data_IF_597470510130
#
_entry.id   IF_597470510130
#
_cell.length_a   1.000
_cell.length_b   1.000
_cell.length_c   1.000
_cell.angle_alpha   90.00
_cell.angle_beta   90.00
_cell.angle_gamma   90.00
#
_symmetry.space_group_name_H-M   'P 1'
#
loop_
_entity.id
_entity.type
_entity.pdbx_description
1 polymer ?
#
# COMPACT_ATOMS: atom_id res chain seq x y z
N UNK A 1 -72.02 -10.67 40.18
CA UNK A 1 -71.13 -9.78 41.22
C UNK A 1 -69.86 -10.76 41.17
N UNK A 2 -69.29 -9.33 40.72
CA UNK A 2 -67.19 -9.48 39.90
C UNK A 2 -66.20 -10.22 39.67
N UNK A 3 -66.24 -10.06 38.70
CA UNK A 3 -64.80 -10.33 38.54
C UNK A 3 -64.20 -8.73 37.91
N UNK A 4 -62.75 -8.40 38.73
CA UNK A 4 -62.42 -7.27 38.83
C UNK A 4 -61.18 -7.46 37.71
N UNK A 5 -60.86 -7.02 36.88
CA UNK A 5 -59.03 -7.30 36.50
C UNK A 5 -58.57 -6.07 35.96
N UNK A 6 -58.04 -5.05 36.67
CA UNK A 6 -57.40 -3.86 36.26
C UNK A 6 -56.24 -4.20 35.65
N UNK A 7 -55.70 -4.03 34.17
CA UNK A 7 -54.89 -4.16 34.10
C UNK A 7 -53.50 -3.30 34.11
N UNK A 8 -52.89 -2.97 34.71
CA UNK A 8 -51.83 -1.92 35.53
C UNK A 8 -50.57 -2.70 34.45
N UNK A 9 -50.38 -2.08 33.19
CA UNK A 9 -49.12 -2.24 32.44
C UNK A 9 -48.96 -1.09 33.07
N UNK A 10 -47.10 -2.00 33.64
CA UNK A 10 -46.22 -0.81 34.10
C UNK A 10 -45.54 0.32 32.62
N UNK A 11 -46.36 1.48 32.93
CA UNK A 11 -46.09 2.56 32.00
C UNK A 11 -44.40 2.92 32.39
N UNK A 12 -43.52 2.74 32.82
CA UNK A 12 -41.97 2.77 33.36
C UNK A 12 -41.25 2.29 32.01
N UNK A 13 -41.17 0.94 32.04
CA UNK A 13 -40.47 0.07 30.58
C UNK A 13 -40.46 0.77 29.39
N UNK A 14 -41.89 1.39 29.21
CA UNK A 14 -42.41 1.64 28.19
C UNK A 14 -41.00 3.15 27.57
N UNK A 15 -41.14 4.07 28.76
CA UNK A 15 -40.47 5.33 28.55
C UNK A 15 -38.61 5.33 28.54
N UNK A 16 -38.43 4.53 29.35
CA UNK A 16 -37.09 3.92 29.03
C UNK A 16 -36.30 3.33 27.89
N UNK A 17 -37.04 2.77 26.98
CA UNK A 17 -36.48 2.15 26.05
C UNK A 17 -36.53 3.16 24.86
N UNK A 18 -37.88 4.13 24.76
CA UNK A 18 -37.80 4.89 24.06
C UNK A 18 -36.68 6.27 23.90
N UNK A 19 -36.02 6.62 25.35
CA UNK A 19 -35.12 7.36 25.80
C UNK A 19 -34.05 6.96 24.82
N UNK A 20 -33.77 5.55 25.55
CA UNK A 20 -32.54 4.88 24.72
C UNK A 20 -32.82 4.78 23.06
N UNK A 21 -33.52 4.36 22.58
CA UNK A 21 -33.60 4.46 20.86
C UNK A 21 -33.55 5.92 20.57
N UNK A 22 -34.08 6.83 20.81
CA UNK A 22 -34.06 8.31 20.67
C UNK A 22 -32.57 8.84 20.78
N UNK A 23 -31.35 8.63 21.84
CA UNK A 23 -30.04 8.66 21.85
C UNK A 23 -29.21 8.19 20.88
N UNK A 24 -29.71 6.69 20.72
CA UNK A 24 -28.87 6.20 19.38
C UNK A 24 -29.11 6.66 18.28
N UNK A 25 -30.06 7.41 18.09
CA UNK A 25 -30.51 8.14 16.31
C UNK A 25 -29.34 9.88 16.42
N UNK A 26 -29.08 9.90 17.54
CA UNK A 26 -28.35 11.53 17.29
C UNK A 26 -26.90 11.42 17.79
N UNK A 27 -26.34 10.02 17.90
CA UNK A 27 -24.57 9.82 18.35
C UNK A 27 -23.46 9.51 16.64
N UNK A 28 -24.57 9.37 15.61
CA UNK A 28 -23.87 9.31 14.55
C UNK A 28 -23.66 10.16 13.60
N UNK A 29 -22.94 10.93 14.51
CA UNK A 29 -21.73 11.54 13.33
C UNK A 29 -20.65 11.38 12.46
N UNK A 30 -21.26 10.01 11.95
CA UNK A 30 -19.55 9.56 11.33
C UNK A 30 -18.70 10.52 10.80
N UNK A 31 -17.89 11.14 11.68
CA UNK A 31 -16.56 11.13 11.59
C UNK A 31 -15.60 10.44 10.08
N UNK A 32 -16.71 11.33 8.88
CA UNK A 32 -15.81 10.69 7.86
C UNK A 32 -14.02 11.17 7.82
N UNK A 33 -13.40 10.41 8.47
CA UNK A 33 -11.84 10.72 8.11
C UNK A 33 -11.24 11.05 6.82
N UNK A 34 -11.20 12.12 6.55
CA UNK A 34 -10.34 11.78 5.04
C UNK A 34 -9.42 10.91 4.86
N UNK A 35 -9.90 9.93 3.67
CA UNK A 35 -9.47 8.96 2.96
C UNK A 35 -7.95 9.31 2.60
N UNK A 36 -6.53 10.06 2.89
CA UNK A 36 -5.41 10.32 2.47
C UNK A 36 -5.32 8.62 1.72
N UNK A 37 -5.54 8.54 0.85
CA UNK A 37 -5.04 7.83 -0.53
C UNK A 37 -3.79 8.03 -0.60
N UNK A 38 -3.01 7.20 0.06
CA UNK A 38 -1.67 7.45 0.21
C UNK A 38 -0.91 6.93 -1.46
N UNK A 39 -0.51 7.85 -1.96
CA UNK A 39 0.23 7.72 -3.18
C UNK A 39 0.85 6.20 -3.42
N UNK A 40 0.55 5.54 -4.32
CA UNK A 40 1.02 3.96 -4.95
C UNK A 40 1.99 4.28 -4.81
N UNK A 41 3.29 3.44 -4.37
CA UNK A 41 4.71 3.75 -4.59
C UNK A 41 5.34 2.37 -5.25
N UNK A 42 6.51 2.42 -5.83
CA UNK A 42 6.87 1.99 -7.13
C UNK A 42 8.45 2.07 -6.82
N UNK A 43 9.44 1.23 -6.98
CA UNK A 43 10.40 0.71 -7.28
C UNK A 43 10.92 -0.19 -8.36
N UNK A 44 11.47 0.45 -9.04
CA UNK A 44 11.88 -0.11 -10.41
C UNK A 44 13.30 -0.42 -10.65
N UNK A 45 13.79 -1.80 -10.92
CA UNK A 45 15.47 -2.34 -10.88
C UNK A 45 15.49 -2.98 -12.26
N UNK A 46 16.82 -2.68 -12.85
CA UNK A 46 16.82 -2.88 -14.49
C UNK A 46 18.01 -2.04 -15.25
N UNK A 47 17.88 -2.62 -16.29
CA UNK A 47 18.80 -1.43 -17.18
C UNK A 47 17.88 -0.07 -18.11
N UNK A 48 18.46 0.01 -19.19
CA UNK A 48 18.49 0.86 -20.33
C UNK A 48 17.04 1.48 -20.41
N UNK A 49 16.49 -0.51 -20.76
CA UNK A 49 14.99 -0.34 -21.21
C UNK A 49 14.10 -0.17 -19.98
N UNK A 50 14.41 -0.26 -18.70
CA UNK A 50 13.12 0.00 -17.37
C UNK A 50 13.37 1.73 -17.88
N UNK A 51 14.41 2.29 -18.08
CA UNK A 51 14.55 3.66 -18.64
C UNK A 51 13.48 4.60 -19.65
N UNK A 52 14.02 3.52 -20.60
CA UNK A 52 12.94 3.82 -22.18
C UNK A 52 11.50 3.68 -21.94
N UNK A 53 10.68 3.33 -20.42
CA UNK A 53 9.22 3.28 -20.08
C UNK A 53 9.03 4.58 -19.76
N UNK A 54 9.89 5.48 -19.67
CA UNK A 54 9.76 6.76 -18.65
C UNK A 54 9.33 6.69 -17.19
N UNK A 55 9.92 6.09 -16.51
CA UNK A 55 9.93 5.87 -14.76
C UNK A 55 9.22 7.05 -14.33
N UNK A 56 9.43 8.39 -14.52
CA UNK A 56 8.86 9.46 -14.01
C UNK A 56 7.58 9.80 -14.55
N UNK A 57 7.00 9.27 -15.56
CA UNK A 57 5.64 9.46 -15.61
C UNK A 57 4.55 8.69 -15.35
N UNK A 58 5.38 7.77 -14.37
CA UNK A 58 3.95 7.24 -13.53
C UNK A 58 3.58 7.55 -12.17
N UNK A 59 1.90 7.90 -12.09
CA UNK A 59 1.75 8.39 -11.23
C UNK A 59 2.10 7.68 -9.73
N UNK A 60 2.54 8.31 -8.73
CA UNK A 60 2.53 7.92 -7.24
C UNK A 60 3.93 8.37 -7.26
N UNK A 61 4.84 7.80 -5.66
CA UNK A 61 5.92 7.68 -5.62
C UNK A 61 7.06 7.17 -6.24
N UNK A 62 7.51 7.07 -7.11
CA UNK A 62 8.35 6.41 -7.89
C UNK A 62 9.67 6.78 -8.16
N UNK A 63 10.79 5.49 -7.65
CA UNK A 63 12.06 5.56 -7.42
C UNK A 63 12.35 4.39 -8.04
N UNK A 64 13.85 4.57 -8.31
CA UNK A 64 14.17 3.47 -9.46
C UNK A 64 15.89 3.44 -9.18
N UNK A 65 16.51 1.78 -9.80
CA UNK A 65 17.58 1.85 -10.21
C UNK A 65 18.14 1.22 -11.32
N UNK A 66 18.32 2.13 -11.86
CA UNK A 66 18.73 2.14 -13.53
C UNK A 66 20.32 1.89 -14.04
N UNK A 67 20.95 0.89 -14.40
CA UNK A 67 22.61 0.62 -14.87
C UNK A 67 22.69 0.07 -16.14
N UNK A 68 22.86 0.85 -17.23
CA UNK A 68 22.81 0.41 -18.81
C UNK A 68 23.56 -0.29 -18.78
N UNK A 69 23.13 -0.98 -19.68
CA UNK A 69 23.56 -2.38 -20.49
C UNK A 69 24.00 -3.42 -19.46
N UNK A 70 23.64 -3.15 -18.39
CA UNK A 70 23.93 -4.56 -17.38
C UNK A 70 22.52 -5.73 -16.66
N UNK A 71 23.01 -6.28 -16.66
CA UNK A 71 22.29 -7.79 -16.20
C UNK A 71 21.61 -7.46 -14.75
N UNK A 72 20.95 -7.95 -14.66
CA UNK A 72 20.46 -8.07 -12.81
C UNK A 72 21.26 -8.67 -11.92
N UNK A 73 22.16 -9.56 -12.07
CA UNK A 73 23.11 -9.89 -11.19
C UNK A 73 24.39 -9.36 -11.42
N UNK A 74 24.35 -8.37 -11.96
CA UNK A 74 25.93 -7.39 -11.84
C UNK A 74 25.33 -6.50 -11.05
N UNK A 75 24.14 -5.49 -11.22
CA UNK A 75 23.54 -4.98 -10.84
C UNK A 75 23.27 -4.95 -9.24
N UNK A 76 22.95 -6.38 -8.82
CA UNK A 76 22.57 -6.85 -7.14
C UNK A 76 24.27 -6.88 -6.72
N UNK A 77 25.46 -7.25 -7.38
CA UNK A 77 26.52 -7.05 -7.06
C UNK A 77 27.35 -5.68 -6.74
N UNK A 78 26.68 -4.56 -7.78
CA UNK A 78 27.73 -3.62 -7.81
C UNK A 78 27.04 -2.45 -7.98
N UNK A 79 25.96 -1.74 -6.53
CA UNK A 79 25.26 -1.27 -7.16
C UNK A 79 25.14 0.76 -6.99
N UNK A 80 26.87 0.97 -6.53
CA UNK A 80 27.22 2.22 -6.54
C UNK A 80 27.03 2.76 -7.65
N UNK A 81 27.22 2.29 -8.84
CA UNK A 81 27.57 3.44 -10.06
C UNK A 81 26.48 3.00 -11.18
N UNK A 82 25.14 3.65 -10.61
CA UNK A 82 24.19 3.59 -12.02
C UNK A 82 24.50 4.25 -12.75
N UNK A 83 23.96 4.21 -14.34
CA UNK A 83 24.45 5.21 -14.98
C UNK A 83 23.16 6.01 -14.99
N UNK A 84 22.07 5.73 -14.45
CA UNK A 84 20.89 7.12 -14.41
C UNK A 84 21.49 8.08 -13.43
N UNK A 85 21.81 9.63 -13.15
CA UNK A 85 22.63 9.95 -11.81
C UNK A 85 21.64 9.96 -10.82
N UNK A 86 20.31 10.28 -11.26
CA UNK A 86 18.98 9.97 -10.21
C UNK A 86 18.53 9.21 -9.55
N UNK A 87 19.11 7.95 -10.16
CA UNK A 87 19.55 6.46 -9.28
C UNK A 87 18.87 6.46 -7.89
N UNK A 88 17.86 5.87 -7.30
CA UNK A 88 17.95 5.39 -5.76
C UNK A 88 18.81 3.99 -5.71
N UNK A 89 19.73 3.84 -5.30
CA UNK A 89 20.42 2.79 -5.67
C UNK A 89 19.79 1.46 -3.97
N UNK A 90 19.20 0.05 -5.02
CA UNK A 90 18.83 -0.45 -4.22
C UNK A 90 19.22 -1.18 -2.87
N UNK A 91 20.31 -1.26 -2.65
CA UNK A 91 20.00 -1.20 -0.93
C UNK A 91 19.79 -0.14 -0.16
N UNK A 92 19.70 0.73 -0.73
CA UNK A 92 19.38 2.10 0.19
C UNK A 92 17.63 1.92 0.27
N UNK A 93 17.40 2.19 -0.81
CA UNK A 93 15.90 2.08 -1.08
C UNK A 93 15.20 0.81 -0.41
N UNK A 94 15.25 -0.13 -0.45
CA UNK A 94 15.05 -1.71 0.06
C UNK A 94 15.08 -1.41 1.54
N UNK A 95 15.93 -0.93 2.35
CA UNK A 95 16.22 -0.85 3.00
C UNK A 95 15.11 -0.23 4.43
N UNK A 96 15.09 1.60 3.47
CA UNK A 96 14.49 2.78 4.09
C UNK A 96 13.13 2.79 3.99
N UNK A 97 12.65 1.36 2.41
CA UNK A 97 10.88 2.00 2.25
C UNK A 97 10.63 0.80 2.20
N UNK A 98 9.25 0.41 2.21
CA UNK A 98 8.73 -0.80 1.71
C UNK A 98 7.48 0.08 0.78
N UNK A 99 7.79 -0.94 -0.31
CA UNK A 99 7.01 -0.33 -1.58
C UNK A 99 6.07 -1.29 -1.71
N UNK A 100 4.81 -0.36 -2.48
CA UNK A 100 3.76 -1.54 -3.07
C UNK A 100 3.58 -2.18 -4.25
N UNK A 101 4.74 -1.89 -5.08
CA UNK A 101 5.25 -2.59 -6.45
C UNK A 101 6.85 -2.62 -6.46
N UNK A 102 6.92 -3.63 -6.82
CA UNK A 102 8.49 -3.97 -7.00
C UNK A 102 8.69 -4.47 -8.48
N UNK A 103 9.09 -3.49 -9.37
CA UNK A 103 9.28 -3.99 -10.73
C UNK A 103 10.81 -4.33 -10.69
N UNK A 104 11.05 -5.84 -11.53
CA UNK A 104 12.55 -5.85 -12.03
C UNK A 104 12.47 -6.56 -13.28
N UNK A 105 13.08 -5.71 -13.93
CA UNK A 105 13.71 -6.52 -15.52
C UNK A 105 14.50 -7.44 -15.44
N UNK A 106 14.39 -8.57 -16.16
CA UNK A 106 15.26 -9.61 -17.04
C UNK A 106 16.30 -8.56 -17.72
N UNK A 107 17.44 -9.30 -17.61
CA UNK A 107 18.24 -8.92 -18.54
C UNK A 107 18.40 -10.66 -19.80
N UNK A 108 19.10 -9.41 -21.12
CA UNK A 108 19.53 -11.01 -21.78
C UNK A 108 20.83 -11.26 -21.49
N UNK A 109 21.62 -12.22 -21.04
CA UNK A 109 22.83 -13.12 -20.77
C UNK A 109 22.51 -12.90 -19.28
N UNK A 110 21.35 -13.28 -18.52
CA UNK A 110 21.02 -13.65 -17.47
C UNK A 110 20.33 -15.03 -17.83
N UNK A 111 20.23 -15.75 -16.95
CA UNK A 111 18.91 -16.98 -16.91
C UNK A 111 17.84 -16.29 -15.71
N UNK A 112 16.76 -17.10 -16.26
CA UNK A 112 15.38 -16.65 -15.13
C UNK A 112 15.50 -17.20 -13.56
N UNK A 113 16.23 -18.48 -13.50
CA UNK A 113 16.99 -18.72 -12.25
C UNK A 113 17.66 -17.59 -11.69
N UNK A 114 18.89 -17.31 -12.32
CA UNK A 114 19.40 -15.98 -11.60
C UNK A 114 18.94 -14.96 -11.45
N UNK A 115 17.97 -14.50 -12.11
CA UNK A 115 17.32 -13.29 -11.45
C UNK A 115 16.65 -13.43 -10.80
N UNK A 116 15.43 -14.21 -10.51
CA UNK A 116 14.69 -14.72 -9.31
C UNK A 116 15.38 -14.94 -7.86
N UNK A 117 16.96 -15.09 -7.99
CA UNK A 117 17.79 -15.47 -7.07
C UNK A 117 18.12 -14.17 -6.49
N UNK A 118 18.41 -12.89 -7.65
CA UNK A 118 19.03 -12.12 -7.60
C UNK A 118 17.30 -11.08 -6.16
N UNK A 119 16.74 -11.67 -6.90
CA UNK A 119 15.57 -10.55 -6.29
C UNK A 119 14.86 -11.06 -5.12
N UNK A 120 15.30 -12.33 -5.28
CA UNK A 120 14.87 -13.14 -3.45
C UNK A 120 15.88 -12.53 -2.41
N UNK A 121 16.95 -11.96 -2.35
CA UNK A 121 17.70 -11.66 -1.77
C UNK A 121 17.85 -9.96 -0.81
N UNK A 122 17.13 -9.55 -1.55
CA UNK A 122 16.46 -8.12 -0.67
C UNK A 122 15.53 -7.78 -0.12
#
# INVERSE_FOLDING_TARGET
MDLNFSHVTDQREVVSVAVILLLAILGQTADAKPEVTTATSYYLIGNSLTWDTSPSRLSGDVQWHVDCGKSLPYIFKNPEEPCVRISTVWPKALKEKQYDFLSIQPHYGSTIEQDVQSSKSG
#
